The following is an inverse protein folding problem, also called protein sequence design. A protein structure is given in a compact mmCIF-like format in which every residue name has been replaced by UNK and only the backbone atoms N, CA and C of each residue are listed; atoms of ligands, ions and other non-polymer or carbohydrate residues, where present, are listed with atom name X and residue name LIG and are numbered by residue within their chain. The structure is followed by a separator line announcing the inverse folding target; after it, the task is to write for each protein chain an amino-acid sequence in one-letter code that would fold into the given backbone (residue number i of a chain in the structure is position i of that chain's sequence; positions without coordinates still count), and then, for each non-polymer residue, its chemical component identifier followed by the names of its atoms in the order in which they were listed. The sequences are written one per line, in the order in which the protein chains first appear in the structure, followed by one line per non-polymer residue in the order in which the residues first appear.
data_IF_879708476270
#
_entry.id   IF_879708476270
#
_cell.length_a   1.000
_cell.length_b   1.000
_cell.length_c   1.000
_cell.angle_alpha   90.00
_cell.angle_beta   90.00
_cell.angle_gamma   90.00
#
_symmetry.space_group_name_H-M   'P 1'
#
loop_
_entity.id
_entity.type
_entity.pdbx_description
1 polymer ?
#
# COMPACT_ATOMS: atom_id res chain seq x y z
N UNK A 1 -28.25 -50.38 -56.35
CA UNK A 1 -29.33 -49.83 -54.78
C UNK A 1 -28.53 -50.24 -53.74
N UNK A 2 -28.36 -51.53 -52.89
CA UNK A 2 -27.78 -52.13 -52.03
C UNK A 2 -26.82 -51.27 -51.61
N UNK A 3 -25.76 -51.51 -52.49
CA UNK A 3 -24.10 -51.52 -52.18
C UNK A 3 -24.30 -49.58 -51.82
N UNK A 4 -24.53 -49.25 -52.85
CA UNK A 4 -25.34 -47.34 -52.10
C UNK A 4 -25.27 -46.85 -51.09
N UNK A 5 -26.80 -47.93 -50.48
CA UNK A 5 -27.15 -47.86 -49.04
C UNK A 5 -26.24 -48.14 -47.65
N UNK A 6 -25.37 -49.25 -48.06
CA UNK A 6 -24.03 -49.40 -46.91
C UNK A 6 -23.74 -48.18 -47.00
N UNK A 7 -22.89 -47.69 -48.38
CA UNK A 7 -22.02 -46.60 -47.99
C UNK A 7 -22.42 -45.31 -47.29
N UNK A 8 -23.67 -45.05 -47.36
CA UNK A 8 -24.20 -43.70 -46.80
C UNK A 8 -24.26 -44.00 -45.54
N UNK A 9 -25.00 -45.71 -45.13
CA UNK A 9 -24.74 -45.62 -43.84
C UNK A 9 -23.42 -45.85 -43.07
N UNK A 10 -22.34 -46.23 -43.31
CA UNK A 10 -20.68 -46.23 -43.36
C UNK A 10 -20.55 -44.41 -43.02
N UNK A 11 -20.67 -43.63 -44.15
CA UNK A 11 -20.10 -42.32 -44.18
C UNK A 11 -21.08 -41.90 -42.65
N UNK A 12 -22.65 -41.90 -42.32
CA UNK A 12 -23.13 -41.49 -41.66
C UNK A 12 -22.38 -42.17 -39.83
N UNK A 13 -21.72 -43.27 -39.84
CA UNK A 13 -21.37 -43.55 -38.80
C UNK A 13 -19.99 -43.50 -38.78
N UNK A 14 -19.38 -42.79 -39.45
CA UNK A 14 -18.22 -41.83 -39.79
C UNK A 14 -18.24 -40.97 -38.81
N UNK A 15 -18.86 -39.87 -39.77
CA UNK A 15 -19.53 -38.84 -39.32
C UNK A 15 -19.77 -38.22 -37.61
N UNK A 16 -20.84 -39.45 -37.18
CA UNK A 16 -21.30 -39.40 -35.84
C UNK A 16 -19.80 -39.72 -34.65
N UNK A 17 -18.61 -40.45 -35.43
CA UNK A 17 -18.15 -40.94 -34.57
C UNK A 17 -16.99 -39.85 -34.72
N UNK A 18 -16.97 -39.02 -35.42
CA UNK A 18 -15.82 -37.74 -35.90
C UNK A 18 -16.43 -36.84 -34.66
N UNK A 19 -17.47 -36.41 -34.76
CA UNK A 19 -18.28 -34.92 -34.08
C UNK A 19 -18.56 -35.60 -32.34
N UNK A 20 -18.67 -37.15 -32.06
CA UNK A 20 -17.65 -37.44 -30.50
C UNK A 20 -17.07 -37.57 -30.15
N UNK A 21 -15.40 -37.26 -31.16
CA UNK A 21 -14.46 -36.96 -31.01
C UNK A 21 -14.25 -35.94 -30.49
N UNK A 22 -14.56 -34.56 -31.29
CA UNK A 22 -14.33 -33.40 -31.59
C UNK A 22 -14.82 -32.85 -30.05
N UNK A 23 -16.39 -33.59 -29.74
CA UNK A 23 -16.95 -32.94 -28.43
C UNK A 23 -15.60 -33.20 -27.13
N UNK A 24 -15.37 -34.51 -27.32
CA UNK A 24 -14.25 -34.74 -26.22
C UNK A 24 -13.33 -34.21 -25.82
N UNK A 25 -12.65 -33.83 -27.27
CA UNK A 25 -11.49 -32.69 -27.76
C UNK A 25 -11.69 -31.46 -27.05
N UNK A 26 -12.67 -31.08 -27.33
CA UNK A 26 -13.62 -29.46 -26.36
C UNK A 26 -13.71 -29.92 -25.37
N UNK A 27 -14.33 -30.88 -24.55
CA UNK A 27 -14.38 -30.87 -23.09
C UNK A 27 -13.39 -31.57 -22.73
N UNK A 28 -11.99 -31.74 -23.18
CA UNK A 28 -10.65 -31.50 -22.58
C UNK A 28 -9.63 -30.03 -22.63
N UNK A 29 -10.27 -29.48 -23.50
CA UNK A 29 -9.72 -28.60 -23.69
C UNK A 29 -10.49 -27.31 -22.69
N UNK A 30 -11.50 -27.70 -22.42
CA UNK A 30 -12.58 -26.66 -21.39
C UNK A 30 -12.01 -27.16 -20.26
N UNK A 31 -11.61 -28.28 -19.48
CA UNK A 31 -11.37 -28.94 -18.70
C UNK A 31 -9.69 -28.07 -18.24
N UNK A 32 -9.06 -28.37 -18.58
CA UNK A 32 -7.40 -27.76 -19.07
C UNK A 32 -7.58 -26.43 -18.92
N UNK A 33 -9.13 -25.26 -19.28
CA UNK A 33 -9.25 -24.16 -18.90
C UNK A 33 -9.70 -23.90 -17.50
N UNK A 34 -10.27 -24.66 -16.72
CA UNK A 34 -10.65 -24.44 -15.58
C UNK A 34 -9.60 -24.62 -14.59
N UNK A 35 -8.82 -25.84 -14.77
CA UNK A 35 -7.66 -25.83 -13.90
C UNK A 35 -6.51 -25.04 -13.69
N UNK A 36 -6.66 -24.14 -14.71
CA UNK A 36 -5.35 -23.39 -15.08
C UNK A 36 -6.06 -21.84 -14.66
N UNK A 37 -7.16 -21.84 -14.35
CA UNK A 37 -7.92 -20.45 -13.93
C UNK A 37 -8.34 -21.12 -11.93
N UNK A 38 -8.37 -21.91 -11.88
CA UNK A 38 -7.96 -22.93 -10.45
C UNK A 38 -6.80 -22.04 -9.83
N UNK A 39 -5.89 -23.03 -10.86
CA UNK A 39 -4.79 -22.38 -10.07
C UNK A 39 -4.06 -21.46 -10.09
N UNK A 40 -4.88 -20.37 -11.04
CA UNK A 40 -4.22 -19.00 -11.32
C UNK A 40 -5.38 -17.99 -9.85
N UNK A 41 -6.57 -18.68 -9.44
CA UNK A 41 -6.70 -18.09 -8.42
C UNK A 41 -6.34 -18.38 -6.97
N UNK A 42 -5.90 -19.64 -7.02
CA UNK A 42 -5.14 -20.28 -5.44
C UNK A 42 -3.93 -19.45 -5.54
N UNK A 43 -3.08 -19.26 -6.56
CA UNK A 43 -1.67 -18.18 -6.51
C UNK A 43 -2.18 -17.33 -6.57
N UNK A 44 -3.23 -16.48 -6.50
CA UNK A 44 -4.14 -15.02 -5.74
C UNK A 44 -4.13 -14.75 -4.35
N UNK A 45 -5.20 -16.10 -3.87
CA UNK A 45 -5.60 -16.39 -2.91
C UNK A 45 -4.14 -16.52 -1.88
N UNK A 46 -3.33 -17.32 -1.82
CA UNK A 46 -1.70 -17.14 -1.62
C UNK A 46 -1.24 -16.35 -1.34
N UNK A 47 -1.13 -15.20 -2.56
CA UNK A 47 -0.72 -14.28 -1.94
C UNK A 47 -1.45 -13.06 -1.26
N UNK A 48 -2.56 -12.80 -0.90
CA UNK A 48 -3.84 -12.31 -0.50
C UNK A 48 -3.99 -12.61 0.94
N UNK A 49 -3.26 -13.59 1.28
CA UNK A 49 -2.78 -14.51 2.58
C UNK A 49 -1.52 -14.59 3.40
N UNK A 50 -0.91 -14.59 2.29
CA UNK A 50 0.77 -13.90 2.63
C UNK A 50 0.95 -12.02 3.05
N UNK A 51 -0.08 -11.56 3.24
CA UNK A 51 -0.07 -9.95 3.03
C UNK A 51 0.31 -10.15 4.40
N UNK A 52 1.60 -10.20 4.80
CA UNK A 52 1.81 -10.21 6.18
C UNK A 52 0.78 -8.74 7.23
N UNK A 53 -0.22 -9.13 8.30
CA UNK A 53 -0.75 -8.04 8.83
C UNK A 53 0.21 -7.44 9.13
N UNK A 54 0.68 -6.42 8.86
CA UNK A 54 1.77 -5.30 9.53
C UNK A 54 1.19 -5.11 10.92
N UNK A 55 1.96 -5.27 11.78
CA UNK A 55 1.24 -4.93 13.05
C UNK A 55 1.47 -3.63 13.44
N UNK A 56 0.09 -3.17 14.32
CA UNK A 56 0.36 -1.51 14.58
C UNK A 56 1.93 -1.04 15.08
N UNK A 57 2.41 -1.99 15.56
CA UNK A 57 4.29 -1.57 15.27
C UNK A 57 5.15 -1.36 14.24
N UNK A 58 4.92 -2.40 13.05
CA UNK A 58 5.50 -2.16 11.81
C UNK A 58 4.74 -1.01 11.00
N UNK A 59 3.54 -0.60 11.03
CA UNK A 59 2.95 0.77 10.80
C UNK A 59 3.10 1.89 10.88
N UNK A 60 3.70 1.95 12.15
CA UNK A 60 4.09 3.19 13.11
C UNK A 60 5.64 3.18 12.88
N UNK A 61 6.37 2.01 12.58
CA UNK A 61 7.82 2.46 12.26
C UNK A 61 8.04 3.08 10.46
N UNK A 62 7.38 2.33 9.81
CA UNK A 62 7.12 3.22 8.65
C UNK A 62 6.88 4.37 8.45
N UNK A 63 5.99 5.09 9.56
CA UNK A 63 5.28 6.57 9.56
C UNK A 63 6.57 7.02 10.07
N UNK A 64 7.21 6.93 11.09
CA UNK A 64 8.74 7.56 12.05
C UNK A 64 9.81 7.31 11.12
N UNK A 65 9.89 6.60 10.02
CA UNK A 65 11.00 6.65 8.75
C UNK A 65 10.29 7.68 7.86
N UNK A 66 9.16 7.49 7.78
CA UNK A 66 8.77 8.90 6.69
C UNK A 66 9.10 10.15 7.08
N UNK A 67 8.52 10.16 8.43
CA UNK A 67 8.79 11.51 9.06
C UNK A 67 10.25 12.22 9.23
N UNK A 68 11.23 11.11 9.40
CA UNK A 68 12.41 11.08 9.62
C UNK A 68 12.74 11.72 8.46
N UNK A 69 12.23 11.58 7.43
CA UNK A 69 12.93 11.25 5.74
C UNK A 69 12.22 12.95 5.62
N UNK A 70 11.10 13.55 5.48
CA UNK A 70 10.68 14.30 5.42
C UNK A 70 10.81 15.64 6.30
N UNK A 71 11.59 15.64 7.67
CA UNK A 71 11.96 16.21 8.83
C UNK A 71 13.42 17.08 8.12
N UNK A 72 14.33 15.75 7.78
CA UNK A 72 15.73 15.99 7.05
C UNK A 72 15.47 16.67 5.83
N UNK A 73 14.35 16.81 5.22
CA UNK A 73 14.32 17.87 3.95
C UNK A 73 13.96 19.43 4.21
N UNK A 74 13.66 19.81 5.80
CA UNK A 74 13.54 20.75 6.43
C UNK A 74 12.04 20.89 6.78
N UNK A 75 11.00 20.04 6.34
CA UNK A 75 9.83 19.73 6.62
C UNK A 75 9.50 20.22 8.76
N UNK A 76 8.86 20.81 8.83
CA UNK A 76 8.67 20.96 10.06
C UNK A 76 7.26 19.83 10.37
N UNK A 77 6.99 19.22 11.76
CA UNK A 77 6.79 18.14 12.11
C UNK A 77 4.96 18.44 12.21
N UNK A 78 4.38 19.40 12.66
CA UNK A 78 3.09 19.56 12.06
C UNK A 78 2.42 19.41 10.69
N UNK A 79 3.32 20.24 9.47
CA UNK A 79 2.89 19.60 8.14
C UNK A 79 3.43 18.36 8.20
N UNK A 80 4.33 17.59 8.69
CA UNK A 80 4.89 16.01 8.08
C UNK A 80 3.52 15.40 8.67
N UNK A 81 2.95 15.60 9.88
CA UNK A 81 1.61 14.98 10.53
C UNK A 81 0.43 15.49 9.43
N UNK A 82 0.27 15.96 9.16
CA UNK A 82 -0.30 16.35 8.36
C UNK A 82 -0.31 15.14 6.62
N UNK A 83 0.97 15.32 6.23
CA UNK A 83 0.93 14.41 4.57
C UNK A 83 1.03 12.96 5.31
N UNK A 84 1.17 12.40 6.74
CA UNK A 84 1.57 11.40 6.73
C UNK A 84 -0.02 10.54 7.44
N UNK A 85 -1.02 11.37 7.51
CA UNK A 85 -2.32 11.36 8.16
C UNK A 85 -2.05 11.30 9.72
N UNK A 86 -1.26 11.08 10.28
CA UNK A 86 -1.54 10.86 11.68
C UNK A 86 -1.82 12.86 12.57
N UNK A 87 -1.98 12.55 13.84
CA UNK A 87 -2.16 13.53 14.79
C UNK A 87 -0.48 13.83 15.51
N UNK A 88 0.04 15.14 15.56
CA UNK A 88 0.99 15.77 15.81
C UNK A 88 1.89 14.92 16.84
N UNK A 89 0.40 15.00 18.02
CA UNK A 89 0.76 14.34 19.78
C UNK A 89 1.14 12.89 19.76
N UNK A 90 0.48 12.54 18.49
CA UNK A 90 0.40 10.79 18.50
C UNK A 90 1.92 10.59 17.59
N UNK A 91 2.33 11.37 16.63
CA UNK A 91 3.88 11.51 15.90
C UNK A 91 4.71 11.76 16.57
N UNK A 92 4.88 13.01 17.50
CA UNK A 92 6.01 13.18 18.59
C UNK A 92 6.29 11.77 19.53
N UNK A 93 5.09 11.47 20.21
CA UNK A 93 4.89 10.56 21.25
C UNK A 93 5.60 9.34 20.30
N UNK A 94 5.31 8.59 19.09
CA UNK A 94 6.01 7.64 18.49
C UNK A 94 7.16 7.81 18.27
N UNK A 95 7.80 9.26 17.48
CA UNK A 95 9.22 9.03 17.38
C UNK A 95 10.16 9.57 18.75
N UNK A 96 9.74 9.74 19.97
CA UNK A 96 10.21 9.95 21.12
C UNK A 96 10.51 8.44 21.71
N UNK A 97 9.54 7.48 21.42
CA UNK A 97 9.91 6.04 22.07
C UNK A 97 10.43 5.11 21.15
N UNK A 98 10.60 5.89 19.97
CA UNK A 98 11.80 5.19 19.00
C UNK A 98 13.34 5.84 19.36
N UNK A 99 13.43 7.12 19.62
CA UNK A 99 14.96 7.86 19.75
C UNK A 99 14.88 8.32 18.78
N UNK A 100 14.04 8.42 17.67
CA UNK A 100 14.61 8.78 16.24
C UNK A 100 13.85 10.69 16.05
N UNK A 101 13.37 11.27 17.24
CA UNK A 101 13.22 12.66 17.30
C UNK A 101 14.14 13.49 17.28
N UNK A 102 14.40 14.37 15.78
CA UNK A 102 15.42 15.18 15.83
C UNK A 102 14.83 16.57 16.46
N UNK A 103 15.52 17.42 16.78
CA UNK A 103 15.23 18.85 16.98
C UNK A 103 15.59 19.52 15.73
N UNK A 104 14.46 20.60 15.40
CA UNK A 104 14.28 21.76 14.68
C UNK A 104 15.63 22.15 14.77
N UNK A 105 16.82 21.66 13.31
CA UNK A 105 18.08 22.67 13.50
C UNK A 105 17.79 24.31 12.93
N UNK A 106 17.97 25.09 14.31
CA UNK A 106 17.06 26.88 13.96
C UNK A 106 17.96 27.36 12.59
N UNK A 107 17.14 27.18 11.81
CA UNK A 107 17.79 27.93 10.66
C UNK A 107 18.37 29.25 11.09
N UNK A 108 19.66 29.50 11.47
CA UNK A 108 20.22 30.98 11.87
C UNK A 108 19.35 32.06 11.13
N UNK A 109 18.49 33.26 11.72
CA UNK A 109 18.25 34.14 10.92
C UNK A 109 19.42 35.04 10.78
N UNK A 110 20.17 35.20 9.72
CA UNK A 110 21.09 35.77 9.39
C UNK A 110 20.97 37.71 9.50
N UNK A 111 21.99 37.38 10.35
CA UNK A 111 21.78 39.18 11.11
C UNK A 111 21.00 40.37 10.50
N UNK A 112 20.12 40.66 11.18
CA UNK A 112 19.68 41.93 10.84
C UNK A 112 19.58 42.83 12.31
N UNK A 113 20.39 43.76 12.81
CA UNK A 113 19.81 45.09 13.82
C UNK A 113 18.74 45.05 14.29
N UNK A 114 19.23 44.70 16.22
CA UNK A 114 18.08 45.41 17.44
C UNK A 114 17.50 46.56 17.33
N UNK A 115 16.29 46.64 17.35
CA UNK A 115 15.93 47.78 18.24
C UNK A 115 14.60 47.44 19.42
N UNK A 116 15.30 48.02 20.35
CA UNK A 116 14.49 47.71 21.77
C UNK A 116 12.94 48.05 21.71
N UNK A 117 12.15 46.73 21.64
CA UNK A 117 10.71 47.35 21.46
C UNK A 117 9.79 46.24 22.78
N UNK A 118 9.25 46.93 23.65
CA UNK A 118 8.35 45.96 24.33
C UNK A 118 8.13 44.90 24.62
N UNK A 119 8.09 43.33 25.59
CA UNK A 119 7.37 42.70 24.97
C UNK A 119 5.88 42.87 25.03
N UNK A 120 4.97 42.41 23.56
CA UNK A 120 3.97 41.85 23.74
C UNK A 120 3.42 40.93 24.15
N UNK A 121 2.96 40.88 25.15
CA UNK A 121 2.14 39.52 26.04
C UNK A 121 1.07 38.88 24.62
N UNK A 122 1.56 38.54 23.32
CA UNK A 122 1.08 37.82 22.30
C UNK A 122 1.18 36.43 22.80
N UNK A 123 -0.41 36.08 23.12
CA UNK A 123 -0.40 34.48 23.50
C UNK A 123 0.86 33.88 22.24
N UNK A 124 1.37 33.01 22.88
CA UNK A 124 2.03 32.44 21.72
C UNK A 124 1.48 31.34 21.46
N UNK A 125 1.85 31.26 19.57
CA UNK A 125 1.27 30.20 18.71
C UNK A 125 0.82 29.26 19.50
N UNK A 126 -0.12 28.85 18.91
CA UNK A 126 -0.24 27.01 19.11
C UNK A 126 0.71 26.18 19.10
N UNK A 127 1.44 26.37 17.94
CA UNK A 127 2.84 26.04 17.29
C UNK A 127 3.84 26.09 18.24
N UNK A 128 3.95 26.99 18.92
CA UNK A 128 5.16 27.96 20.17
C UNK A 128 4.77 27.07 21.58
N UNK A 129 3.51 27.26 22.11
CA UNK A 129 3.46 26.21 23.17
C UNK A 129 3.49 24.84 22.87
N UNK A 130 2.99 24.25 21.84
CA UNK A 130 3.57 22.81 21.32
C UNK A 130 4.58 22.26 21.46
N UNK A 131 5.70 23.55 20.63
CA UNK A 131 7.00 23.13 21.06
C UNK A 131 8.00 23.69 22.41
N UNK A 132 7.12 23.92 23.18
CA UNK A 132 7.41 24.28 24.55
C UNK A 132 7.03 22.80 24.87
N UNK A 133 6.04 22.42 25.11
CA UNK A 133 5.31 21.37 26.09
C UNK A 133 6.21 20.03 25.49
N UNK A 134 6.13 19.35 23.92
CA UNK A 134 6.90 18.11 24.07
C UNK A 134 8.21 18.22 24.06
N UNK A 135 8.95 19.76 23.34
CA UNK A 135 10.66 20.01 23.37
C UNK A 135 11.41 19.85 24.30
N UNK A 136 10.74 21.10 25.11
CA UNK A 136 11.59 21.70 26.67
C UNK A 136 11.53 20.78 27.70
N UNK A 137 10.79 19.85 27.81
CA UNK A 137 10.03 18.57 28.85
C UNK A 137 10.73 17.27 28.95
#
# INVERSE_FOLDING_TARGET
MRVIAKKVQMIRLQEEYCERQVDAEQYCADQCKIERECIKLEKNTAKKRTQKVQTPKEKWDEKCQQAVKLFNQGTEYPTIAKIVGCNVSSLYRELKKRGVLQMPKQVTPSKSVKLPRIPPQTKNSKLERYKEYYMYK
#
